data_IF_983708618109
#
_entry.id   IF_983708618109
#
_cell.length_a   1.000
_cell.length_b   1.000
_cell.length_c   1.000
_cell.angle_alpha   90.00
_cell.angle_beta   90.00
_cell.angle_gamma   90.00
#
_symmetry.space_group_name_H-M   'P 1'
#
loop_
_entity.id
_entity.type
_entity.pdbx_description
1 polymer ?
#
# COMPACT_ATOMS: atom_id res chain seq x y z
N UNK A 1 20.23 -3.74 2.73
CA UNK A 1 19.24 -3.61 1.91
C UNK A 1 19.52 -4.45 0.73
N UNK A 2 20.48 -3.82 -0.14
CA UNK A 2 21.16 -4.23 -1.88
C UNK A 2 20.32 -6.23 -1.90
N UNK A 3 20.83 -6.27 -1.35
CA UNK A 3 20.46 -8.05 -1.09
C UNK A 3 18.49 -8.66 -1.55
N UNK A 4 17.97 -7.62 -0.94
CA UNK A 4 16.59 -7.92 -0.83
C UNK A 4 15.87 -7.94 -2.00
N UNK A 5 16.31 -7.14 -3.13
CA UNK A 5 15.60 -7.07 -4.60
C UNK A 5 15.82 -7.58 -5.61
N UNK A 6 17.30 -8.36 -5.58
CA UNK A 6 17.40 -8.61 -6.86
C UNK A 6 17.55 -9.92 -7.06
N UNK A 7 16.14 -10.56 -7.89
CA UNK A 7 15.73 -10.95 -8.77
C UNK A 7 16.33 -10.72 -10.26
N UNK A 8 17.58 -10.90 -10.96
CA UNK A 8 17.61 -10.81 -12.27
C UNK A 8 16.69 -11.20 -13.08
N UNK A 9 15.86 -11.06 -13.06
CA UNK A 9 14.84 -11.73 -14.36
C UNK A 9 13.96 -10.65 -15.14
N UNK A 10 13.74 -10.32 -15.83
CA UNK A 10 12.73 -9.58 -16.56
C UNK A 10 11.27 -10.08 -16.44
N UNK A 11 10.46 -9.40 -15.55
CA UNK A 11 9.24 -9.77 -14.61
C UNK A 11 8.89 -10.14 -13.37
N UNK A 12 9.30 -10.67 -12.68
CA UNK A 12 9.38 -10.98 -11.34
C UNK A 12 9.96 -10.36 -10.32
N UNK A 13 10.30 -9.08 -10.08
CA UNK A 13 10.71 -8.74 -8.88
C UNK A 13 9.61 -8.90 -7.50
N UNK A 14 10.01 -9.63 -7.10
CA UNK A 14 9.22 -9.71 -5.36
C UNK A 14 10.29 -9.92 -4.57
N UNK A 15 10.19 -9.54 -3.18
CA UNK A 15 11.47 -9.41 -1.95
C UNK A 15 10.77 -11.26 -1.72
N UNK A 16 12.00 -12.24 -2.17
CA UNK A 16 12.46 -13.43 -1.81
C UNK A 16 12.58 -13.85 -0.76
N UNK A 17 12.46 -14.71 0.14
CA UNK A 17 13.44 -14.95 1.07
C UNK A 17 14.47 -16.02 0.79
N UNK A 18 15.95 -16.32 2.03
CA UNK A 18 16.83 -16.79 1.28
C UNK A 18 16.10 -17.75 2.76
N UNK A 19 17.17 -18.75 2.53
CA UNK A 19 17.52 -20.24 3.48
C UNK A 19 18.62 -19.20 3.98
N UNK A 20 19.28 -19.96 5.41
CA UNK A 20 20.27 -19.94 6.26
C UNK A 20 21.62 -20.41 5.53
N UNK A 21 21.44 -20.52 4.40
CA UNK A 21 23.01 -20.94 3.50
C UNK A 21 22.29 -19.76 2.18
N UNK A 22 22.11 -18.63 2.09
CA UNK A 22 21.42 -17.58 1.56
C UNK A 22 21.23 -17.84 0.33
N UNK A 23 20.18 -19.24 -0.32
CA UNK A 23 19.54 -19.13 -1.58
C UNK A 23 18.17 -18.77 -1.30
N UNK A 24 18.10 -18.36 -2.23
CA UNK A 24 16.65 -17.86 -2.60
C UNK A 24 15.41 -19.12 -2.55
N UNK A 25 14.52 -19.11 -1.71
CA UNK A 25 13.65 -19.88 -1.65
C UNK A 25 12.60 -20.34 -3.07
N UNK A 26 12.90 -21.65 -3.52
CA UNK A 26 12.27 -22.17 -4.58
C UNK A 26 10.86 -22.13 -4.90
N UNK A 27 10.29 -22.27 -5.74
CA UNK A 27 8.60 -21.91 -6.10
C UNK A 27 7.61 -21.24 -5.29
N UNK A 28 8.42 -20.04 -5.42
CA UNK A 28 7.54 -18.84 -4.67
C UNK A 28 6.95 -18.15 -5.56
N UNK A 29 5.56 -18.13 -5.30
CA UNK A 29 4.02 -17.67 -5.59
C UNK A 29 4.26 -16.18 -4.88
N UNK A 30 3.94 -15.09 -5.57
CA UNK A 30 3.79 -14.07 -5.15
C UNK A 30 2.23 -13.68 -4.01
N UNK A 31 1.38 -14.71 -4.64
CA UNK A 31 -0.14 -14.49 -3.82
C UNK A 31 -0.23 -15.36 -2.58
N UNK A 32 0.96 -16.88 -2.86
CA UNK A 32 0.87 -17.33 -1.56
C UNK A 32 1.44 -16.50 -0.08
N UNK A 33 0.09 -16.65 0.72
CA UNK A 33 0.75 -16.64 1.95
C UNK A 33 1.72 -17.78 2.79
N UNK A 34 2.73 -17.38 3.23
CA UNK A 34 3.64 -18.41 3.73
C UNK A 34 3.87 -17.72 4.72
N UNK A 35 4.53 -18.25 6.07
CA UNK A 35 5.03 -18.06 7.09
C UNK A 35 6.05 -17.15 7.30
N UNK A 36 7.23 -16.87 5.91
CA UNK A 36 8.43 -16.22 5.63
C UNK A 36 7.93 -14.96 5.72
N UNK A 37 6.42 -14.68 5.55
CA UNK A 37 6.16 -12.89 5.20
C UNK A 37 4.92 -12.73 6.09
N UNK A 38 5.30 -11.99 7.38
CA UNK A 38 3.74 -12.08 8.29
C UNK A 38 2.94 -10.89 7.97
N UNK A 39 2.06 -11.70 8.10
CA UNK A 39 0.71 -11.05 7.80
C UNK A 39 0.09 -10.37 6.18
N UNK A 40 1.00 -11.10 5.10
CA UNK A 40 1.29 -10.30 3.85
C UNK A 40 1.40 -11.48 2.89
N UNK A 41 1.41 -11.09 1.56
CA UNK A 41 2.10 -12.20 0.71
C UNK A 41 2.94 -11.06 -0.40
N UNK A 42 3.64 -11.78 -1.15
CA UNK A 42 4.73 -11.19 -2.24
C UNK A 42 4.55 -9.83 -3.20
N UNK A 43 3.11 -9.50 -3.09
CA UNK A 43 2.09 -8.42 -3.99
C UNK A 43 1.85 -7.65 -2.32
N UNK A 44 1.81 -7.51 -1.57
CA UNK A 44 1.40 -6.54 -0.57
C UNK A 44 2.75 -5.91 0.23
N UNK A 45 3.62 -7.42 0.22
CA UNK A 45 4.69 -7.13 1.65
C UNK A 45 6.34 -6.35 0.19
N UNK A 46 6.00 -6.50 -1.06
CA UNK A 46 7.28 -5.94 -2.32
C UNK A 46 7.25 -4.44 -1.67
N UNK A 47 5.87 -3.87 -1.39
CA UNK A 47 6.18 -1.77 -1.65
C UNK A 47 6.38 -1.40 0.03
N UNK A 48 6.89 -2.17 1.00
CA UNK A 48 7.25 -2.05 2.05
C UNK A 48 8.56 -1.20 1.71
N UNK A 49 8.78 -0.29 1.06
CA UNK A 49 10.52 0.89 0.83
C UNK A 49 9.68 2.20 1.47
N UNK A 50 9.27 2.36 1.98
CA UNK A 50 8.25 3.91 2.15
C UNK A 50 10.00 4.75 2.45
N UNK A 51 11.11 4.32 3.12
CA UNK A 51 12.38 5.33 3.17
C UNK A 51 12.69 5.80 1.83
N UNK A 52 12.47 5.23 1.09
CA UNK A 52 13.52 4.64 -0.77
C UNK A 52 12.50 4.74 -1.82
N UNK A 53 11.35 5.34 -1.67
CA UNK A 53 10.53 5.10 -3.30
C UNK A 53 11.57 5.22 -4.44
N UNK A 54 11.74 6.16 -4.65
CA UNK A 54 13.07 6.65 -5.60
C UNK A 54 13.54 5.39 -5.98
N UNK A 55 14.59 4.71 -5.18
CA UNK A 55 15.17 3.59 -5.28
C UNK A 55 14.41 2.42 -5.69
N UNK A 56 13.03 2.35 -5.34
CA UNK A 56 12.41 1.32 -5.62
C UNK A 56 11.89 1.30 -7.00
N UNK A 57 11.39 2.09 -7.42
CA UNK A 57 10.98 2.80 -8.81
C UNK A 57 12.47 2.68 -9.58
N UNK A 58 13.78 2.64 -8.79
CA UNK A 58 14.65 2.43 -10.25
C UNK A 58 14.96 0.94 -10.24
N UNK A 59 14.76 -0.07 -8.85
CA UNK A 59 15.20 -1.57 -9.07
C UNK A 59 14.31 -1.73 -10.05
N UNK A 60 12.33 -0.98 -10.18
CA UNK A 60 11.77 -2.09 -10.96
C UNK A 60 12.05 -1.72 -12.61
N UNK A 61 12.83 -0.98 -12.81
CA UNK A 61 12.82 -0.32 -14.23
C UNK A 61 12.55 0.77 -14.57
N UNK A 62 12.02 1.79 -13.76
CA UNK A 62 11.60 2.98 -14.35
C UNK A 62 9.92 3.42 -13.93
N UNK A 63 9.46 4.87 -13.69
CA UNK A 63 8.22 4.82 -13.78
C UNK A 63 6.74 4.18 -14.31
N UNK A 64 7.36 3.68 -15.90
CA UNK A 64 5.92 3.08 -16.46
C UNK A 64 6.26 2.09 -15.93
N UNK A 65 7.37 1.08 -15.03
CA UNK A 65 6.79 -0.30 -15.47
C UNK A 65 6.48 -0.42 -13.49
N UNK A 66 6.75 0.72 -12.79
CA UNK A 66 6.36 0.48 -11.35
C UNK A 66 5.17 0.86 -11.75
N UNK A 67 4.29 1.91 -12.70
CA UNK A 67 2.90 2.00 -12.58
C UNK A 67 2.52 0.58 -13.25
N UNK A 68 2.41 0.10 -14.20
CA UNK A 68 2.27 -1.24 -14.25
C UNK A 68 2.29 -1.92 -13.33
N UNK A 69 3.28 -2.37 -12.44
CA UNK A 69 3.21 -3.48 -11.54
C UNK A 69 1.94 -2.72 -10.11
N UNK A 70 2.27 -1.36 -10.54
CA UNK A 70 1.13 -0.96 -9.30
C UNK A 70 -0.32 -1.38 -9.26
N UNK A 71 -0.56 -1.00 -10.69
CA UNK A 71 -1.74 -1.35 -11.29
C UNK A 71 -2.00 -2.59 -11.40
N UNK A 72 -1.38 -3.42 -11.64
CA UNK A 72 -1.77 -4.90 -11.63
C UNK A 72 -1.86 -5.20 -9.99
N UNK A 73 -1.34 -5.16 -8.87
CA UNK A 73 -1.55 -5.25 -7.71
C UNK A 73 -3.41 -4.94 -7.40
N UNK A 74 -3.68 -3.96 -7.98
CA UNK A 74 -5.02 -3.19 -8.00
C UNK A 74 -6.25 -4.43 -8.90
N UNK A 75 -5.60 -4.79 -9.62
CA UNK A 75 -6.00 -5.61 -10.69
C UNK A 75 -6.35 -7.21 -10.89
N UNK A 76 -5.57 -7.82 -10.29
CA UNK A 76 -4.97 -9.18 -10.06
C UNK A 76 -5.94 -9.57 -8.58
N UNK A 77 -6.50 -10.71 -9.61
CA UNK A 77 -7.58 -11.45 -8.74
C UNK A 77 -6.87 -12.90 -8.21
N UNK A 78 -6.77 -13.50 -6.90
CA UNK A 78 -6.27 -14.66 -6.86
C UNK A 78 -7.69 -15.56 -7.55
N UNK A 79 -7.24 -17.28 -7.46
CA UNK A 79 -8.64 -17.72 -8.00
C UNK A 79 -9.76 -17.92 -6.57
N UNK A 80 -11.20 -17.78 -7.10
CA UNK A 80 -11.97 -18.18 -5.90
C UNK A 80 -11.63 -18.94 -5.44
N UNK A 81 -11.50 -19.89 -5.33
CA UNK A 81 -11.10 -21.05 -4.04
C UNK A 81 -9.86 -20.94 -3.18
N UNK A 82 -8.92 -19.45 -3.45
CA UNK A 82 -7.87 -19.12 -2.65
C UNK A 82 -8.87 -19.10 -0.71
N UNK A 83 -8.91 -19.14 0.38
CA UNK A 83 -9.04 -18.55 1.86
C UNK A 83 -8.12 -17.76 1.95
N UNK A 84 -8.82 -16.50 2.20
CA UNK A 84 -8.04 -15.40 2.05
C UNK A 84 -7.75 -15.23 3.89
N UNK A 85 -6.49 -15.00 4.89
CA UNK A 85 -5.97 -15.44 5.64
C UNK A 85 -7.06 -14.05 6.60
N UNK A 86 -7.57 -13.92 7.97
CA UNK A 86 -8.18 -12.78 8.58
C UNK A 86 -7.82 -12.14 8.78
N UNK A 87 -6.36 -11.12 8.29
CA UNK A 87 -5.96 -9.75 8.00
C UNK A 87 -6.44 -9.51 6.68
N UNK A 88 -6.46 -10.62 5.85
CA UNK A 88 -6.61 -10.29 4.55
C UNK A 88 -8.14 -9.38 4.27
N UNK A 89 -8.42 -8.50 4.54
CA UNK A 89 -9.62 -7.72 4.15
C UNK A 89 -9.29 -6.43 3.67
N UNK A 90 -10.92 -6.27 2.81
CA UNK A 90 -11.30 -5.15 2.57
C UNK A 90 -10.31 -4.80 0.93
N UNK A 91 -10.21 -6.20 0.55
CA UNK A 91 -9.40 -6.18 -0.68
C UNK A 91 -9.92 -5.76 -2.18
N UNK A 92 -8.98 -5.25 -2.55
CA UNK A 92 -9.31 -4.13 -4.03
C UNK A 92 -8.13 -5.12 -5.33
N UNK A 93 -8.22 -5.77 -5.58
CA UNK A 93 -6.97 -7.37 -6.00
C UNK A 93 -6.36 -7.61 -4.84
N UNK A 94 -4.98 -7.39 -5.27
CA UNK A 94 -4.33 -8.05 -4.30
C UNK A 94 -3.59 -6.70 -2.64
N UNK A 95 -4.34 -5.61 -3.31
CA UNK A 95 -4.51 -4.46 -1.97
C UNK A 95 -5.28 -4.97 -0.56
N UNK A 96 -4.82 -5.19 0.29
CA UNK A 96 -5.70 -5.17 1.33
C UNK A 96 -5.54 -3.56 2.27
N UNK A 97 -6.34 -3.65 2.33
CA UNK A 97 -6.65 -2.13 2.88
C UNK A 97 -7.19 -2.41 4.60
N UNK A 98 -7.60 -3.63 4.98
CA UNK A 98 -7.98 -3.73 6.06
C UNK A 98 -6.84 -4.26 7.08
N UNK A 99 -5.58 -3.98 5.93
CA UNK A 99 -4.07 -4.32 6.66
C UNK A 99 -3.28 -3.04 6.83
N UNK A 100 -3.15 -2.35 7.35
CA UNK A 100 -1.76 -0.99 7.59
C UNK A 100 -1.26 -1.18 6.82
N UNK A 101 -0.22 -2.24 6.56
CA UNK A 101 1.13 -2.22 6.00
C UNK A 101 0.63 -1.93 4.22
N UNK A 102 -0.66 -2.02 3.92
CA UNK A 102 -1.25 -1.63 2.72
C UNK A 102 -1.31 -0.35 2.74
N UNK A 103 -1.77 0.46 3.60
CA UNK A 103 -2.32 1.93 3.39
C UNK A 103 -1.41 3.31 2.69
N UNK A 104 0.22 3.29 2.56
CA UNK A 104 0.96 3.84 2.03
C UNK A 104 1.13 3.10 0.61
N UNK A 105 0.39 2.69 -0.20
CA UNK A 105 1.01 1.45 -1.32
C UNK A 105 -0.07 2.70 -2.56
N UNK A 106 -1.25 3.04 -1.91
CA UNK A 106 -2.33 4.01 -3.02
C UNK A 106 -1.32 5.48 -3.70
N UNK A 107 -0.76 5.99 -2.54
CA UNK A 107 -0.42 7.16 -2.50
C UNK A 107 1.27 7.28 -3.12
N UNK A 108 2.08 5.85 -4.02
CA UNK A 108 3.27 5.76 -4.35
C UNK A 108 2.34 5.88 -5.71
N UNK A 109 1.97 6.22 -6.37
CA UNK A 109 1.33 6.66 -7.61
C UNK A 109 1.71 7.77 -7.90
N UNK A 110 1.89 8.93 -6.89
CA UNK A 110 1.60 10.30 -6.75
C UNK A 110 3.54 10.55 -7.04
N UNK A 111 4.20 9.70 -6.72
CA UNK A 111 5.72 9.69 -6.58
C UNK A 111 6.08 9.25 -7.96
N UNK A 112 5.70 8.99 -8.81
CA UNK A 112 5.94 8.52 -10.30
C UNK A 112 4.97 9.47 -11.42
N UNK A 113 4.38 10.53 -10.78
CA UNK A 113 3.47 11.27 -11.30
C UNK A 113 2.54 11.04 -11.71
N UNK A 114 1.40 9.60 -11.42
CA UNK A 114 0.16 9.39 -12.00
C UNK A 114 -0.94 9.39 -11.07
N UNK A 115 -1.09 11.15 -10.40
CA UNK A 115 -2.28 11.45 -9.46
C UNK A 115 -3.03 11.28 -9.73
N UNK A 116 -3.87 11.13 -10.70
CA UNK A 116 -5.07 10.56 -11.26
C UNK A 116 -5.16 9.11 -10.72
N UNK A 117 -4.28 7.83 -10.59
CA UNK A 117 -4.49 6.76 -9.84
C UNK A 117 -4.85 6.79 -8.57
N UNK A 118 -3.93 7.97 -7.58
CA UNK A 118 -3.44 7.67 -6.29
C UNK A 118 -5.30 8.40 -6.09
N UNK A 119 -5.68 9.31 -6.70
CA UNK A 119 -7.26 9.90 -6.48
C UNK A 119 -8.33 8.89 -7.25
N UNK A 120 -8.26 8.06 -7.71
CA UNK A 120 -8.91 7.35 -8.64
C UNK A 120 -9.04 6.10 -7.17
N UNK A 121 -8.23 5.50 -6.42
CA UNK A 121 -7.95 4.67 -5.76
C UNK A 121 -8.22 5.13 -3.85
N UNK A 122 -8.19 6.34 -3.86
CA UNK A 122 -8.39 7.02 -2.76
C UNK A 122 -10.07 7.01 -2.31
N UNK A 123 -10.72 7.60 -3.67
CA UNK A 123 -11.82 7.62 -3.25
C UNK A 123 -12.86 6.35 -3.35
N UNK A 124 -12.27 5.57 -4.30
CA UNK A 124 -12.80 4.03 -4.40
C UNK A 124 -12.70 3.20 -2.56
N UNK A 125 -11.84 3.52 -2.06
CA UNK A 125 -11.78 2.98 -0.49
C UNK A 125 -12.48 3.49 -0.11
N UNK A 126 -12.41 5.26 0.14
CA UNK A 126 -13.36 5.61 0.99
C UNK A 126 -14.60 5.08 1.07
N UNK A 127 -15.20 4.67 -0.30
CA UNK A 127 -16.37 5.13 -0.78
C UNK A 127 -16.97 3.65 -0.03
N UNK A 128 -15.88 2.76 -0.61
CA UNK A 128 -16.54 1.30 -0.58
C UNK A 128 -16.40 0.49 0.77
N UNK A 129 -15.14 0.93 1.50
CA UNK A 129 -14.30 0.18 2.36
C UNK A 129 -14.55 0.77 3.62
N UNK A 130 -15.56 2.23 3.97
CA UNK A 130 -15.97 2.76 5.12
C UNK A 130 -17.27 2.55 5.11
N UNK A 131 -17.98 2.48 6.47
CA UNK A 131 -19.33 2.73 6.42
C UNK A 131 -19.51 3.81 7.63
N UNK A 132 -21.14 4.39 7.32
CA UNK A 132 -21.34 5.29 8.71
C UNK A 132 -22.03 3.61 9.86
N UNK A 133 -21.40 3.07 10.47
CA UNK A 133 -22.06 1.91 10.83
C UNK A 133 -21.07 1.73 12.31
N UNK A 134 -21.50 0.76 13.22
CA UNK A 134 -21.02 -0.09 14.20
C UNK A 134 -19.87 -0.78 13.71
N UNK A 135 -20.23 -2.00 13.07
CA UNK A 135 -18.97 -2.54 12.35
C UNK A 135 -18.31 -1.83 10.64
N UNK A 136 -18.19 -0.54 10.26
CA UNK A 136 -18.39 0.40 9.46
C UNK A 136 -16.64 0.30 8.56
N UNK A 137 -15.28 -0.71 9.70
CA UNK A 137 -13.92 -0.82 9.02
C UNK A 137 -14.57 -2.10 7.91
N UNK A 138 -13.58 -2.45 7.37
CA UNK A 138 -13.37 -3.53 6.13
C UNK A 138 -12.45 -4.48 7.24
N UNK A 139 -11.70 -4.32 8.18
CA UNK A 139 -10.30 -4.95 9.23
C UNK A 139 -10.21 -4.40 10.51
N UNK A 140 -9.43 -4.79 11.04
CA UNK A 140 -9.19 -4.34 13.04
C UNK A 140 -9.30 -2.43 12.70
N UNK A 141 -9.46 -1.87 13.53
CA UNK A 141 -8.97 -0.36 14.36
C UNK A 141 -7.44 0.20 14.45
N UNK A 142 -6.69 -0.82 14.63
CA UNK A 142 -5.57 -1.73 15.38
C UNK A 142 -4.85 -0.37 15.88
N UNK A 143 -5.62 0.41 16.80
CA UNK A 143 -4.87 1.68 17.75
C UNK A 143 -5.52 2.73 17.14
N UNK A 144 -6.34 3.15 15.91
CA UNK A 144 -6.49 4.03 15.37
C UNK A 144 -6.12 4.17 14.32
N UNK A 145 -5.65 3.44 13.80
CA UNK A 145 -4.97 3.19 12.48
C UNK A 145 -5.94 3.75 11.32
N UNK A 146 -6.74 2.54 11.22
CA UNK A 146 -7.35 2.51 10.12
C UNK A 146 -8.63 4.00 10.11
N UNK A 147 -8.94 4.59 11.38
CA UNK A 147 -9.36 6.04 11.51
C UNK A 147 -8.90 6.62 10.79
N UNK A 148 -7.11 7.11 11.12
CA UNK A 148 -6.47 8.22 10.57
C UNK A 148 -6.35 7.87 9.51
N UNK A 149 -5.87 6.83 8.58
CA UNK A 149 -5.89 6.70 7.52
C UNK A 149 -7.28 7.71 6.62
N UNK A 150 -8.41 7.14 6.79
CA UNK A 150 -9.67 7.61 6.47
C UNK A 150 -9.75 9.42 6.60
N UNK A 151 -9.42 9.45 8.01
CA UNK A 151 -9.24 11.31 8.13
C UNK A 151 -8.70 12.02 6.93
N UNK A 152 -7.10 11.23 7.11
CA UNK A 152 -6.09 11.90 6.27
C UNK A 152 -6.68 11.86 4.60
N UNK A 153 -6.92 10.84 4.13
CA UNK A 153 -7.10 10.97 3.16
C UNK A 153 -8.75 11.97 2.62
N UNK A 154 -9.48 11.93 4.10
CA UNK A 154 -10.71 12.96 3.54
C UNK A 154 -10.04 14.48 3.56
N UNK A 155 -8.96 14.45 4.39
CA UNK A 155 -8.19 15.76 4.71
C UNK A 155 -7.51 16.32 3.19
N UNK A 156 -7.00 15.31 2.21
CA UNK A 156 -6.99 15.31 1.18
C UNK A 156 -5.02 14.89 1.13
N UNK A 157 -4.30 14.67 1.82
CA UNK A 157 -3.16 14.15 1.89
C UNK A 157 -2.78 13.14 2.91
N UNK A 158 -1.42 12.14 2.98
CA UNK A 158 -0.97 11.48 3.62
C UNK A 158 0.10 11.36 3.53
N UNK A 159 0.74 10.95 4.75
CA UNK A 159 1.89 11.04 5.00
C UNK A 159 2.73 9.24 4.42
N UNK A 160 3.16 9.26 3.32
CA UNK A 160 4.02 7.92 2.80
C UNK A 160 5.14 7.57 3.56
N UNK A 161 5.96 8.66 4.22
CA UNK A 161 6.89 8.05 4.83
C UNK A 161 6.97 9.35 5.75
N UNK A 162 6.35 9.22 7.03
CA UNK A 162 6.23 10.00 8.12
C UNK A 162 7.26 10.65 8.82
N UNK A 163 8.41 10.52 8.48
CA UNK A 163 9.79 10.99 9.41
C UNK A 163 10.17 12.17 8.09
N UNK A 164 9.95 11.82 7.02
CA UNK A 164 10.37 12.95 5.72
C UNK A 164 9.73 14.14 6.18
N UNK A 165 8.55 14.53 6.82
CA UNK A 165 7.75 15.64 6.45
C UNK A 165 7.07 16.06 5.58
N UNK A 166 6.72 15.26 4.49
CA UNK A 166 6.48 15.08 3.42
C UNK A 166 4.94 14.42 3.36
N UNK A 167 4.07 15.20 2.74
CA UNK A 167 2.86 14.37 2.19
C UNK A 167 2.22 14.30 1.04
N UNK A 168 1.65 13.12 0.69
CA UNK A 168 1.28 13.19 -0.36
C UNK A 168 -0.28 13.61 -0.82
N UNK A 169 -0.67 14.39 -1.86
CA UNK A 169 -1.88 15.13 -2.04
C UNK A 169 -3.04 14.12 -2.99
N UNK A 170 -4.08 13.79 -1.98
CA UNK A 170 -4.59 12.77 -2.59
C UNK A 170 -5.96 14.23 -3.19
N UNK A 171 -7.58 13.13 -2.82
CA UNK A 171 -8.26 13.85 -3.14
C UNK A 171 -9.20 14.25 -2.10
N UNK A 172 -9.10 15.42 -1.94
CA UNK A 172 -10.04 16.01 -0.31
C UNK A 172 -11.18 15.61 -0.51
N UNK A 173 -11.84 15.52 0.67
CA UNK A 173 -13.75 14.81 0.63
C UNK A 173 -14.46 16.24 1.20
N UNK A 174 -13.82 17.67 1.64
CA UNK A 174 -14.15 18.17 1.65
C UNK A 174 -13.93 19.90 0.93
N UNK A 175 -14.70 20.85 0.70
CA UNK A 175 -14.64 21.67 -0.14
C UNK A 175 -13.31 22.87 0.75
N UNK A 176 -12.98 22.76 2.43
CA UNK A 176 -12.96 23.44 2.93
C UNK A 176 -12.67 22.61 4.28
N UNK A 177 -10.82 22.55 4.91
CA UNK A 177 -10.76 22.11 5.98
C UNK A 177 -9.74 22.99 6.66
N UNK A 178 -10.47 23.33 8.08
CA UNK A 178 -9.62 23.78 8.62
C UNK A 178 -8.93 23.09 10.11
N UNK A 179 -7.38 23.82 9.66
CA UNK A 179 -6.96 22.71 10.85
C UNK A 179 -6.21 23.73 11.89
N UNK A 180 -6.40 24.06 13.16
CA UNK A 180 -6.42 24.60 14.53
C UNK A 180 -4.93 24.14 14.87
N UNK A 181 -4.01 24.83 15.00
CA UNK A 181 -2.76 24.04 15.34
C UNK A 181 -2.37 24.44 16.68
N UNK A 182 -1.71 23.43 17.54
CA UNK A 182 -1.37 23.38 18.94
C UNK A 182 -0.46 25.68 19.28
N UNK A 183 0.04 25.87 18.30
CA UNK A 183 0.84 27.36 18.13
C UNK A 183 -0.50 28.76 17.92
N UNK A 184 -1.63 28.23 17.99
CA UNK A 184 -2.52 29.37 17.38
C UNK A 184 -2.44 29.61 16.21
N UNK A 185 -1.88 29.00 15.26
CA UNK A 185 -2.13 29.23 13.58
C UNK A 185 -2.88 28.42 13.45
N UNK A 186 -3.56 28.75 11.98
CA UNK A 186 -4.73 28.21 10.96
C UNK A 186 -3.94 27.65 9.66
N UNK A 187 -4.09 26.57 9.56
CA UNK A 187 -3.81 26.18 8.33
C UNK A 187 -4.95 25.50 7.56
#
# INVERSE_FOLDING_TARGET
>A
IRDFCLSRGLGDVYKRQRDDKGVFIKDFKADDYTPHICESNGWQYFWSVQHDVDGLVNLVGGKNRFAEKLDSMFTYHPSEDDELPLFSTGMIGQYAHGNEPSHHVIYLFNSIGFNDRTQYYVAKVMNELYKNEPAGLCGNEDCGQMSAWYVFSAMGFYPVNPVSGRYEIGTPLFPEIKLHLANGKTF
#
